data_IF_168159945929
#
_entry.id   IF_168159945929
#
_cell.length_a   1.000
_cell.length_b   1.000
_cell.length_c   1.000
_cell.angle_alpha   90.00
_cell.angle_beta   90.00
_cell.angle_gamma   90.00
#
_symmetry.space_group_name_H-M   'P 1'
#
loop_
_entity.id
_entity.type
_entity.pdbx_description
1 polymer ?
#
# COMPACT_ATOMS: atom_id res chain seq x y z
N UNK A 1 16.34 26.18 11.17
CA UNK A 1 16.28 25.07 12.43
C UNK A 1 14.64 24.72 12.79
N UNK A 2 14.76 23.08 12.80
CA UNK A 2 13.42 22.50 13.32
C UNK A 2 12.81 23.55 14.27
N UNK A 3 11.43 23.82 14.80
CA UNK A 3 11.15 23.72 16.40
C UNK A 3 11.43 23.06 17.27
N UNK A 4 11.96 23.09 18.19
CA UNK A 4 12.27 22.22 19.68
C UNK A 4 10.30 20.93 19.84
N UNK A 5 9.44 21.72 19.62
CA UNK A 5 8.04 21.18 19.49
C UNK A 5 7.75 20.04 18.55
N UNK A 6 8.05 20.46 17.20
CA UNK A 6 8.46 19.26 16.05
C UNK A 6 9.49 18.66 16.36
N UNK A 7 10.31 18.27 17.15
CA UNK A 7 11.01 17.31 17.12
C UNK A 7 10.86 16.53 18.36
N UNK A 8 10.15 16.64 19.56
CA UNK A 8 9.20 16.33 20.57
C UNK A 8 8.58 15.46 19.59
N UNK A 9 7.63 16.04 19.02
CA UNK A 9 6.55 15.37 18.10
C UNK A 9 7.09 13.87 17.38
N UNK A 10 8.23 14.38 16.38
CA UNK A 10 8.99 13.69 15.50
C UNK A 10 9.22 12.29 16.38
N UNK A 11 9.66 12.83 17.84
CA UNK A 11 10.31 11.61 18.51
C UNK A 11 9.52 10.42 18.90
N UNK A 12 8.37 11.18 19.48
CA UNK A 12 7.09 10.50 20.47
C UNK A 12 6.57 9.73 19.18
N UNK A 13 6.01 10.08 17.78
CA UNK A 13 5.39 9.67 17.06
C UNK A 13 5.86 8.84 16.21
N UNK A 14 6.91 9.12 15.82
CA UNK A 14 7.61 8.42 15.21
C UNK A 14 9.54 7.76 14.76
N UNK A 15 9.88 8.06 16.05
CA UNK A 15 11.06 7.47 16.50
C UNK A 15 11.13 6.56 18.00
N UNK A 16 10.27 6.64 18.23
CA UNK A 16 10.15 5.40 19.48
C UNK A 16 10.58 3.91 19.22
N UNK A 17 11.43 3.06 19.81
CA UNK A 17 11.73 1.82 19.00
C UNK A 17 10.47 0.91 18.58
N UNK A 18 9.61 0.97 19.13
CA UNK A 18 8.28 0.27 18.83
C UNK A 18 7.98 0.36 17.31
N UNK A 19 7.37 2.29 17.20
CA UNK A 19 7.22 2.26 16.15
C UNK A 19 8.72 2.20 15.21
N UNK A 20 9.72 2.62 15.36
CA UNK A 20 10.90 2.38 14.08
C UNK A 20 10.68 1.14 13.30
N UNK A 21 10.74 -0.12 14.37
CA UNK A 21 10.18 -1.38 13.87
C UNK A 21 9.28 -1.34 13.32
N UNK A 22 8.15 -0.56 13.41
CA UNK A 22 7.06 -1.06 12.25
C UNK A 22 7.13 -0.29 11.04
N UNK A 23 7.99 0.82 10.52
CA UNK A 23 8.44 1.28 9.23
C UNK A 23 9.23 1.49 8.94
N UNK A 24 10.70 1.08 9.70
CA UNK A 24 12.11 0.85 9.70
C UNK A 24 12.29 -0.20 8.34
N UNK A 25 13.06 -0.07 7.43
CA UNK A 25 13.19 -1.14 6.48
C UNK A 25 14.10 -2.36 6.86
N UNK A 26 15.02 -1.73 7.81
CA UNK A 26 16.14 -2.60 8.39
C UNK A 26 15.45 -3.83 9.02
N UNK A 27 13.72 -3.15 9.72
CA UNK A 27 13.26 -4.30 10.44
C UNK A 27 12.21 -5.35 9.80
N UNK A 28 12.06 -4.83 8.59
CA UNK A 28 11.11 -5.66 7.20
C UNK A 28 11.49 -6.82 6.88
N UNK A 29 12.46 -7.64 7.50
CA UNK A 29 12.70 -9.34 7.49
C UNK A 29 11.75 -10.25 7.86
N UNK A 30 11.11 -10.89 6.77
CA UNK A 30 10.63 -12.11 6.97
C UNK A 30 8.82 -11.64 7.47
N UNK A 31 7.92 -10.63 6.81
CA UNK A 31 6.95 -9.93 7.11
C UNK A 31 6.22 -11.56 6.83
N UNK A 32 4.96 -10.90 7.24
CA UNK A 32 3.50 -12.05 6.24
C UNK A 32 3.09 -10.91 5.51
N UNK A 33 1.88 -11.13 4.51
CA UNK A 33 1.62 -10.34 3.66
C UNK A 33 0.46 -9.65 4.06
N UNK A 34 0.34 -9.60 5.24
CA UNK A 34 -0.60 -9.10 6.06
C UNK A 34 0.62 -7.76 6.94
N UNK A 35 1.32 -7.86 7.47
CA UNK A 35 2.48 -7.35 7.82
C UNK A 35 3.10 -6.63 7.05
N UNK A 36 3.18 -6.86 5.94
CA UNK A 36 3.35 -6.10 4.60
C UNK A 36 2.80 -4.95 4.35
N UNK A 37 1.14 -5.38 4.17
CA UNK A 37 -0.13 -4.49 4.24
C UNK A 37 -0.06 -3.35 4.86
N UNK A 38 0.41 -3.60 5.80
CA UNK A 38 -0.63 -2.78 6.93
C UNK A 38 0.77 -1.47 7.47
N UNK A 39 1.68 -1.14 6.06
CA UNK A 39 2.57 0.17 6.05
C UNK A 39 1.13 1.10 5.73
N UNK A 40 1.75 2.13 6.22
CA UNK A 40 0.64 3.43 6.04
C UNK A 40 0.91 4.33 4.66
N UNK A 41 2.31 3.47 3.94
CA UNK A 41 3.01 4.11 2.66
C UNK A 41 1.51 2.65 1.73
N UNK A 42 1.76 1.66 1.77
CA UNK A 42 0.71 0.47 0.82
C UNK A 42 -0.61 1.33 1.04
N UNK A 43 -1.52 1.47 1.89
CA UNK A 43 -2.16 2.00 2.10
C UNK A 43 -2.54 2.96 1.25
N UNK A 44 -1.47 4.28 1.86
CA UNK A 44 -1.68 5.54 1.16
C UNK A 44 -1.45 5.76 -0.40
N UNK A 45 -0.81 4.52 -0.76
CA UNK A 45 -0.73 4.16 -2.70
C UNK A 45 -1.65 3.57 -3.32
N UNK A 46 -2.47 2.80 -2.81
CA UNK A 46 -3.54 2.12 -2.98
C UNK A 46 -4.44 3.15 -2.95
N UNK A 47 -4.94 3.74 -1.80
CA UNK A 47 -5.61 4.91 -1.77
C UNK A 47 -5.69 5.95 -2.97
N UNK A 48 -4.71 6.24 -3.49
CA UNK A 48 -4.13 7.35 -4.19
C UNK A 48 -4.65 6.61 -6.03
N UNK A 49 -4.54 5.01 -6.03
CA UNK A 49 -5.02 4.21 -6.88
C UNK A 49 -6.93 4.41 -6.90
N UNK A 50 -6.57 3.86 -5.71
CA UNK A 50 -8.51 3.81 -5.50
C UNK A 50 -9.16 5.68 -6.47
N UNK A 51 -8.53 6.39 -5.74
CA UNK A 51 -8.79 7.72 -5.79
C UNK A 51 -9.12 7.75 -7.69
N UNK A 52 -7.56 7.50 -8.00
CA UNK A 52 -7.44 8.04 -9.52
C UNK A 52 -7.64 7.70 -10.49
N UNK A 53 -7.68 6.19 -10.23
CA UNK A 53 -8.33 5.04 -11.52
C UNK A 53 -9.87 4.41 -11.56
N UNK A 54 -10.11 4.43 -10.53
CA UNK A 54 -11.62 3.53 -9.95
C UNK A 54 -12.51 4.90 -9.53
N UNK A 55 -11.93 5.80 -8.66
CA UNK A 55 -13.25 7.11 -8.26
C UNK A 55 -13.31 8.06 -9.26
N UNK A 56 -12.33 7.68 -10.28
CA UNK A 56 -12.05 9.07 -11.47
C UNK A 56 -11.81 10.55 -10.64
N UNK A 57 -11.07 10.60 -9.12
CA UNK A 57 -10.70 11.30 -8.40
C UNK A 57 -11.87 12.67 -7.78
N UNK A 58 -13.29 11.25 -7.72
CA UNK A 58 -14.18 12.14 -6.62
C UNK A 58 -13.79 11.52 -5.24
N UNK A 59 -14.18 13.02 -4.35
CA UNK A 59 -13.80 12.40 -3.15
C UNK A 59 -14.66 11.93 -1.91
N UNK A 60 -16.00 12.01 -1.90
CA UNK A 60 -16.94 11.87 -1.09
C UNK A 60 -18.06 10.73 -2.43
N UNK A 61 -17.92 9.60 -2.17
CA UNK A 61 -19.11 9.22 -2.95
C UNK A 61 -19.58 8.15 -1.60
N UNK A 62 -20.76 7.48 -1.47
CA UNK A 62 -21.81 7.04 -0.66
C UNK A 62 -21.01 5.74 -0.70
N UNK A 63 -20.91 5.36 0.83
CA UNK A 63 -20.31 3.68 1.23
C UNK A 63 -20.55 2.76 0.72
N UNK A 64 -22.45 2.78 -0.19
CA UNK A 64 -22.90 1.57 -1.19
C UNK A 64 -22.02 1.76 -2.36
N UNK A 65 -21.54 2.87 -2.86
CA UNK A 65 -21.67 2.92 -4.05
C UNK A 65 -19.89 2.71 -3.75
N UNK A 66 -18.80 3.05 -2.67
CA UNK A 66 -17.48 2.62 -2.86
C UNK A 66 -17.59 1.05 -3.07
N UNK A 67 -18.82 0.21 -1.97
CA UNK A 67 -18.52 -1.50 -2.44
C UNK A 67 -18.83 -1.43 -3.70
N UNK A 68 -19.68 -0.87 -4.11
CA UNK A 68 -19.77 -1.42 -5.59
C UNK A 68 -18.74 -1.23 -6.58
N UNK A 69 -17.95 -0.60 -6.23
CA UNK A 69 -16.89 -0.03 -6.94
C UNK A 69 -15.83 -1.07 -6.90
N UNK A 70 -15.10 -1.64 -5.02
CA UNK A 70 -14.60 -2.56 -4.51
C UNK A 70 -14.86 -3.75 -5.04
N UNK A 71 -16.09 -4.46 -5.24
CA UNK A 71 -16.77 -5.70 -5.37
C UNK A 71 -16.52 -5.59 -7.08
N UNK A 72 -17.56 -4.65 -7.73
CA UNK A 72 -17.47 -4.94 -9.09
C UNK A 72 -16.32 -4.77 -10.39
N UNK A 73 -15.66 -3.23 -9.87
CA UNK A 73 -14.78 -3.14 -10.76
C UNK A 73 -13.09 -3.16 -10.30
N UNK A 74 -12.98 -3.28 -9.24
CA UNK A 74 -11.14 -3.45 -8.81
C UNK A 74 -11.19 -5.04 -8.55
N UNK A 75 -12.12 -5.89 -7.97
CA UNK A 75 -11.67 -7.73 -7.59
C UNK A 75 -11.87 -8.07 -9.10
N UNK A 76 -12.93 -7.87 -10.09
CA UNK A 76 -12.38 -7.98 -11.29
C UNK A 76 -11.04 -7.58 -12.60
N UNK A 77 -10.63 -6.21 -11.87
CA UNK A 77 -9.81 -5.78 -12.82
C UNK A 77 -8.56 -6.42 -11.93
N UNK A 78 -7.97 -6.43 -10.55
CA UNK A 78 -7.15 -7.41 -10.20
C UNK A 78 -7.07 -9.21 -10.64
N UNK A 79 -8.12 -9.40 -10.46
CA UNK A 79 -8.07 -10.92 -10.98
C UNK A 79 -7.79 -11.26 -12.38
N UNK A 80 -8.06 -9.99 -13.69
CA UNK A 80 -8.10 -10.06 -15.23
C UNK A 80 -6.41 -9.62 -15.11
N UNK A 81 -5.83 -8.75 -14.41
CA UNK A 81 -4.79 -8.28 -14.48
C UNK A 81 -3.57 -9.93 -13.76
N UNK A 82 -4.17 -10.60 -12.66
CA UNK A 82 -3.45 -11.47 -12.08
C UNK A 82 -3.13 -12.87 -13.72
N UNK A 83 -4.16 -13.08 -14.18
CA UNK A 83 -4.38 -13.85 -15.29
C UNK A 83 -3.29 -13.51 -16.40
N UNK A 84 -3.42 -12.65 -16.92
CA UNK A 84 -2.53 -11.78 -17.65
C UNK A 84 -1.09 -11.76 -17.47
N UNK A 85 -0.86 -11.45 -15.97
CA UNK A 85 0.62 -12.29 -15.60
C UNK A 85 1.31 -13.44 -15.39
N UNK A 86 0.02 -14.44 -14.79
CA UNK A 86 0.44 -15.86 -14.94
C UNK A 86 0.73 -16.57 -16.58
N UNK A 87 -0.59 -15.83 -17.42
CA UNK A 87 -0.08 -16.21 -18.60
C UNK A 87 1.13 -15.88 -19.25
N UNK A 88 2.04 -14.63 -18.51
CA UNK A 88 2.90 -14.10 -19.23
C UNK A 88 2.70 -13.01 -20.31
N UNK A 89 1.81 -12.38 -20.51
CA UNK A 89 1.59 -11.08 -20.86
C UNK A 89 1.67 -10.00 -20.17
N UNK A 90 1.71 -9.97 -18.79
CA UNK A 90 2.40 -8.98 -17.92
C UNK A 90 3.64 -9.59 -17.56
N UNK A 91 4.69 -9.05 -17.50
CA UNK A 91 5.80 -9.17 -16.37
C UNK A 91 5.92 -9.15 -15.08
N UNK A 92 6.64 -9.69 -14.28
CA UNK A 92 6.50 -10.24 -13.49
C UNK A 92 6.15 -8.88 -12.28
N UNK A 93 5.87 -8.40 -11.14
CA UNK A 93 5.64 -7.44 -10.32
C UNK A 93 7.03 -7.04 -9.87
N UNK A 94 7.94 -5.83 -9.70
CA UNK A 94 8.73 -5.98 -9.00
C UNK A 94 9.63 -6.67 -7.57
N UNK A 95 8.21 -6.55 -6.79
CA UNK A 95 8.78 -7.47 -5.84
C UNK A 95 9.17 -8.92 -6.34
N UNK A 96 8.17 -9.37 -6.88
CA UNK A 96 8.44 -10.76 -7.74
C UNK A 96 9.90 -10.98 -8.22
N UNK A 97 10.18 -10.11 -9.17
CA UNK A 97 11.82 -9.97 -9.64
C UNK A 97 12.25 -9.96 -8.91
N UNK A 98 12.97 -9.21 -7.48
CA UNK A 98 13.62 -9.24 -6.83
C UNK A 98 13.58 -10.16 -6.00
N UNK A 99 12.80 -11.04 -5.51
CA UNK A 99 12.73 -12.20 -4.59
C UNK A 99 13.03 -13.52 -5.84
N UNK A 100 13.16 -13.13 -7.04
CA UNK A 100 14.33 -14.25 -8.07
C UNK A 100 15.43 -14.10 -8.02
N UNK A 101 16.51 -12.41 -7.43
CA UNK A 101 17.08 -12.28 -8.21
C UNK A 101 18.21 -12.76 -6.87
N UNK A 102 17.66 -12.99 -5.48
CA UNK A 102 18.21 -13.50 -4.46
C UNK A 102 18.21 -15.03 -4.64
#
# INVERSE_FOLDING_TARGET
LATPSFLEYLHKMWMSDDIIKMWSAIHCIDRSIFEESDTNMLIEAWHHILKGKFLKGKWNRCFDHLLHVLTEEVIPYYSMKQTCQDLGFKGDDLEVKKRKQV
#
